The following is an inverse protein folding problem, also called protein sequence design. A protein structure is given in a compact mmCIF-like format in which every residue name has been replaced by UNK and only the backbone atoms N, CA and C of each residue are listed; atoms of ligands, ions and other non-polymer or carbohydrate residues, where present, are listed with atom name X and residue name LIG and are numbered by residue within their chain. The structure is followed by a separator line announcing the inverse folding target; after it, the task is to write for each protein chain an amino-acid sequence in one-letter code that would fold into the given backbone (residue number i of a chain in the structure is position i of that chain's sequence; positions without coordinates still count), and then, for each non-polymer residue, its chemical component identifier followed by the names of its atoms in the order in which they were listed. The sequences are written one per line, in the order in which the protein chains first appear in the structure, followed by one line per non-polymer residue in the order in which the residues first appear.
data_IF_817856350374
#
_entry.id   IF_817856350374
#
_cell.length_a   1.000
_cell.length_b   1.000
_cell.length_c   1.000
_cell.angle_alpha   90.00
_cell.angle_beta   90.00
_cell.angle_gamma   90.00
#
_symmetry.space_group_name_H-M   'P 1'
#
loop_
_entity.id
_entity.type
_entity.pdbx_description
1 polymer ?
#
# COMPACT_ATOMS: atom_id res chain seq x y z
N UNK A 1 -63.90 -3.96 41.29
CA UNK A 1 -63.26 -2.93 40.45
C UNK A 1 -61.96 -2.59 40.50
N UNK A 2 -61.47 -2.22 41.42
CA UNK A 2 -60.30 -1.02 42.01
C UNK A 2 -59.27 -2.83 41.89
N UNK A 3 -59.72 -3.81 42.33
CA UNK A 3 -58.30 -5.02 42.61
C UNK A 3 -58.19 -5.39 40.98
N UNK A 4 -59.15 -5.73 40.05
CA UNK A 4 -58.48 -5.71 38.40
C UNK A 4 -58.01 -4.81 38.34
N UNK A 5 -58.27 -3.61 38.15
CA UNK A 5 -57.38 -2.58 37.62
C UNK A 5 -55.78 -2.35 37.98
N UNK A 6 -55.60 -3.05 39.57
CA UNK A 6 -53.97 -3.30 40.07
C UNK A 6 -53.30 -4.03 39.40
N UNK A 7 -54.01 -5.54 38.97
CA UNK A 7 -53.98 -6.71 38.44
C UNK A 7 -52.98 -6.46 37.28
N UNK A 8 -54.15 -5.47 36.20
CA UNK A 8 -53.89 -5.22 35.06
C UNK A 8 -51.99 -4.00 35.29
N UNK A 9 -52.61 -3.08 36.09
CA UNK A 9 -51.49 -1.89 35.97
C UNK A 9 -49.94 -3.13 36.27
N UNK A 10 -49.99 -3.66 37.41
CA UNK A 10 -48.85 -4.83 37.59
C UNK A 10 -48.58 -5.74 36.47
N UNK A 11 -49.24 -6.37 35.94
CA UNK A 11 -48.79 -7.40 34.76
C UNK A 11 -48.49 -5.85 33.35
N UNK A 12 -48.94 -5.09 33.15
CA UNK A 12 -48.13 -3.94 32.14
C UNK A 12 -46.86 -3.58 32.48
N UNK A 13 -46.81 -3.31 33.87
CA UNK A 13 -45.53 -2.52 34.41
C UNK A 13 -44.15 -4.05 34.31
N UNK A 14 -44.75 -5.30 34.73
CA UNK A 14 -44.07 -6.36 34.35
C UNK A 14 -43.13 -6.55 32.61
N UNK A 15 -44.35 -6.68 31.98
CA UNK A 15 -44.08 -6.18 30.31
C UNK A 15 -43.14 -5.26 30.13
N UNK A 16 -43.76 -4.16 30.77
CA UNK A 16 -42.52 -3.25 30.13
C UNK A 16 -41.01 -3.59 31.10
N UNK A 17 -40.92 -3.89 32.06
CA UNK A 17 -39.42 -4.13 32.68
C UNK A 17 -38.91 -5.05 31.92
N UNK A 18 -39.55 -6.47 31.35
CA UNK A 18 -39.19 -7.35 30.29
C UNK A 18 -38.61 -6.78 29.16
N UNK A 19 -39.10 -5.81 28.35
CA UNK A 19 -39.06 -5.52 27.43
C UNK A 19 -37.47 -4.34 27.83
N UNK A 20 -37.70 -3.48 28.93
CA UNK A 20 -36.47 -2.94 29.03
C UNK A 20 -35.30 -3.70 29.26
N UNK A 21 -35.05 -5.09 29.88
CA UNK A 21 -34.49 -5.42 30.33
C UNK A 21 -33.75 -6.43 28.54
N UNK A 22 -34.75 -6.70 28.27
CA UNK A 22 -33.96 -7.56 26.79
C UNK A 22 -33.06 -6.50 26.08
N UNK A 23 -34.00 -5.13 25.88
CA UNK A 23 -32.95 -4.25 25.12
C UNK A 23 -31.61 -3.67 25.66
N UNK A 24 -31.78 -3.87 26.95
CA UNK A 24 -30.40 -3.65 27.91
C UNK A 24 -29.44 -4.73 27.10
N UNK A 25 -29.87 -6.09 27.68
CA UNK A 25 -28.95 -7.13 26.77
C UNK A 25 -28.53 -6.89 25.79
N UNK A 26 -29.67 -6.45 24.36
CA UNK A 26 -29.33 -6.47 23.38
C UNK A 26 -28.00 -5.53 23.21
N UNK A 27 -28.27 -4.28 23.89
CA UNK A 27 -27.18 -2.91 23.72
C UNK A 27 -25.55 -3.53 23.91
N UNK A 28 -25.89 -4.60 24.88
CA UNK A 28 -24.84 -4.71 25.49
C UNK A 28 -24.03 -5.46 24.55
N UNK A 29 -24.34 -6.84 23.93
CA UNK A 29 -24.25 -7.53 23.20
C UNK A 29 -23.63 -7.35 21.69
N UNK A 30 -24.38 -5.93 21.45
CA UNK A 30 -23.58 -5.32 20.00
C UNK A 30 -22.96 -4.40 20.58
N UNK A 31 -22.71 -3.77 21.73
CA UNK A 31 -21.39 -3.50 22.33
C UNK A 31 -19.86 -4.27 22.00
N UNK A 32 -20.16 -5.42 23.23
CA UNK A 32 -19.04 -6.29 22.68
C UNK A 32 -18.88 -6.85 21.61
N UNK A 33 -19.89 -7.37 20.20
CA UNK A 33 -19.33 -7.50 19.32
C UNK A 33 -18.75 -7.12 18.33
N UNK A 34 -19.39 -4.79 18.68
CA UNK A 34 -18.54 -4.24 18.16
C UNK A 34 -16.83 -4.02 18.53
N UNK A 35 -16.47 -4.47 19.65
CA UNK A 35 -15.09 -3.85 20.05
C UNK A 35 -14.12 -5.39 19.64
N UNK A 36 -15.03 -6.81 19.64
CA UNK A 36 -14.43 -7.76 18.98
C UNK A 36 -14.18 -7.44 17.47
N UNK A 37 -15.23 -6.71 16.31
CA UNK A 37 -14.98 -6.25 15.37
C UNK A 37 -13.94 -5.28 15.46
N UNK A 38 -13.97 -4.66 15.62
CA UNK A 38 -12.73 -3.19 16.12
C UNK A 38 -11.29 -3.97 16.31
N UNK A 39 -11.11 -4.93 16.81
CA UNK A 39 -9.79 -5.79 17.02
C UNK A 39 -9.53 -6.00 15.56
N UNK A 40 -10.49 -6.99 15.49
CA UNK A 40 -10.06 -7.84 13.89
C UNK A 40 -9.99 -6.23 12.40
N UNK A 41 -10.76 -5.59 12.68
CA UNK A 41 -10.16 -4.49 11.80
C UNK A 41 -8.68 -3.56 12.16
N UNK A 42 -8.28 -3.63 13.64
CA UNK A 42 -7.06 -2.83 14.03
C UNK A 42 -5.94 -4.25 13.48
N UNK A 43 -6.03 -5.49 13.80
CA UNK A 43 -5.57 -6.42 13.53
C UNK A 43 -5.49 -6.13 11.88
N UNK A 44 -6.18 -6.53 10.69
CA UNK A 44 -5.61 -6.23 9.46
C UNK A 44 -5.64 -4.62 9.18
N UNK A 45 -5.62 -3.77 9.89
CA UNK A 45 -4.97 -2.18 9.35
C UNK A 45 -3.21 -2.66 9.68
N UNK A 46 -2.76 -3.26 10.55
CA UNK A 46 -1.32 -3.49 11.16
C UNK A 46 -0.81 -4.55 9.98
N UNK A 47 -1.60 -5.77 9.69
CA UNK A 47 -1.34 -6.69 8.74
C UNK A 47 -0.60 -6.00 7.60
N UNK A 48 -2.07 -4.82 6.83
CA UNK A 48 -1.96 -4.81 5.77
C UNK A 48 -0.67 -3.51 5.63
N UNK A 49 -0.50 -2.64 6.78
CA UNK A 49 0.50 -1.79 7.10
C UNK A 49 2.01 -2.21 6.54
N UNK A 50 1.98 -3.54 7.40
CA UNK A 50 3.25 -4.44 7.14
C UNK A 50 3.61 -4.67 5.70
N UNK A 51 2.44 -5.26 5.37
CA UNK A 51 2.37 -5.89 3.94
C UNK A 51 3.47 -4.74 2.75
N UNK A 52 2.08 -3.23 2.96
CA UNK A 52 2.76 -2.19 2.46
C UNK A 52 3.78 -1.95 2.68
N UNK A 53 4.72 -1.76 3.88
CA UNK A 53 5.91 -1.81 4.29
C UNK A 53 6.77 -2.31 3.77
N UNK A 54 6.71 -3.92 3.32
CA UNK A 54 7.53 -4.86 3.06
C UNK A 54 7.50 -4.51 1.11
N UNK A 55 6.56 -4.41 1.08
CA UNK A 55 6.06 -4.09 -0.98
C UNK A 55 7.28 -2.94 -0.54
N UNK A 56 6.92 -1.75 -0.02
CA UNK A 56 7.83 -0.76 -0.30
C UNK A 56 9.52 -0.76 -0.33
N UNK A 57 9.20 -1.35 0.63
CA UNK A 57 10.50 -1.90 0.89
C UNK A 57 11.54 -2.66 -0.41
N UNK A 58 10.62 -3.83 -0.73
CA UNK A 58 11.24 -4.25 -1.84
C UNK A 58 11.09 -3.47 -3.38
N UNK A 59 10.37 -2.62 -3.25
CA UNK A 59 10.61 -1.56 -4.28
C UNK A 59 11.19 -0.62 -4.49
N UNK A 60 11.79 -0.43 -3.46
CA UNK A 60 12.84 0.51 -3.10
C UNK A 60 13.91 -0.07 -3.73
N UNK A 61 14.90 0.83 -4.46
CA UNK A 61 16.32 0.61 -5.34
C UNK A 61 17.61 0.69 -4.76
N UNK A 62 17.09 1.19 -3.37
CA UNK A 62 17.91 0.77 -2.17
C UNK A 62 18.10 -0.48 -2.05
N UNK A 63 17.02 -1.49 -1.30
CA UNK A 63 17.10 -2.70 -0.94
C UNK A 63 17.10 -3.38 -2.40
N UNK A 64 17.09 -3.28 -3.29
CA UNK A 64 17.53 -4.18 -4.76
C UNK A 64 18.79 -3.59 -4.59
N UNK A 65 19.48 -2.54 -4.56
CA UNK A 65 21.06 -2.21 -4.64
C UNK A 65 21.60 -2.93 -3.33
N UNK A 66 21.22 -2.82 -2.53
CA UNK A 66 21.11 -3.81 -1.30
C UNK A 66 21.75 -5.26 -1.29
N UNK A 67 21.01 -5.82 -1.64
CA UNK A 67 20.78 -6.87 -2.07
C UNK A 67 21.27 -7.42 -3.21
N UNK A 68 21.83 -6.54 -4.47
CA UNK A 68 23.02 -6.37 -5.61
C UNK A 68 24.26 -6.25 -5.08
N UNK A 69 25.00 -5.52 -4.07
CA UNK A 69 26.01 -5.44 -3.98
C UNK A 69 26.56 -6.43 -2.61
N UNK A 70 25.67 -7.04 -2.19
CA UNK A 70 25.61 -7.74 -0.73
C UNK A 70 26.82 -8.83 -1.47
N UNK A 71 28.11 -9.16 -0.16
CA UNK A 71 29.56 -10.32 -0.96
C UNK A 71 28.91 -11.34 -1.85
N UNK A 72 27.85 -11.70 -0.96
CA UNK A 72 27.02 -13.13 -1.22
C UNK A 72 25.74 -13.55 -2.44
N UNK A 73 26.16 -12.53 -3.07
CA UNK A 73 25.02 -12.26 -3.95
C UNK A 73 25.37 -12.95 -5.22
N UNK A 74 24.46 -14.08 -5.68
CA UNK A 74 24.28 -14.54 -6.96
C UNK A 74 24.10 -14.40 -8.30
N UNK A 75 24.18 -12.55 -8.32
CA UNK A 75 24.09 -12.09 -9.32
C UNK A 75 25.47 -11.61 -9.57
N UNK A 76 25.84 -12.43 -10.74
CA UNK A 76 27.11 -11.74 -11.21
C UNK A 76 26.81 -10.71 -12.35
N UNK A 77 27.35 -9.58 -12.03
CA UNK A 77 27.33 -8.40 -13.46
C UNK A 77 27.96 -9.35 -14.44
N UNK A 78 26.96 -9.29 -15.68
CA UNK A 78 27.58 -9.53 -16.83
C UNK A 78 28.56 -8.85 -17.55
N UNK A 79 29.76 -9.38 -17.15
CA UNK A 79 30.97 -8.65 -18.03
C UNK A 79 30.89 -8.68 -19.07
N UNK A 80 31.33 -7.29 -20.11
CA UNK A 80 31.35 -6.85 -21.54
C UNK A 80 31.72 -7.85 -22.07
N UNK A 81 32.41 -8.93 -21.77
CA UNK A 81 33.36 -9.79 -22.36
C UNK A 81 31.91 -10.97 -23.00
N UNK A 82 31.62 -11.09 -22.33
CA UNK A 82 30.64 -12.30 -22.29
C UNK A 82 28.57 -11.72 -22.85
N UNK A 83 28.63 -10.61 -23.40
CA UNK A 83 27.74 -10.18 -23.95
C UNK A 83 28.02 -10.58 -25.82
N UNK A 84 27.32 -12.27 -25.88
CA UNK A 84 27.56 -12.14 -27.99
C UNK A 84 26.51 -11.33 -28.45
N UNK A 85 27.11 -10.27 -29.02
CA UNK A 85 26.55 -9.49 -29.76
C UNK A 85 26.42 -10.63 -31.07
N UNK A 86 25.33 -10.42 -31.20
CA UNK A 86 24.75 -11.47 -32.52
C UNK A 86 24.26 -10.41 -33.33
N UNK A 87 25.28 -10.46 -34.21
CA UNK A 87 25.38 -9.83 -35.95
C UNK A 87 24.33 -10.76 -36.91
N UNK A 88 23.43 -10.08 -36.98
CA UNK A 88 21.89 -10.19 -37.32
C UNK A 88 21.98 -9.58 -39.22
N UNK A 89 22.21 -10.22 -39.84
CA UNK A 89 22.41 -9.98 -41.34
C UNK A 89 22.14 -8.41 -42.02
N UNK A 90 23.44 -8.31 -42.95
CA UNK A 90 23.78 -6.74 -43.36
C UNK A 90 22.07 -5.28 -43.54
N UNK A 91 21.25 -6.14 -43.01
CA UNK A 91 19.89 -5.22 -43.60
C UNK A 91 19.68 -4.30 -42.89
N UNK A 92 20.29 -3.84 -41.53
CA UNK A 92 19.94 -3.77 -40.01
C UNK A 92 20.93 -2.32 -39.75
N UNK A 93 22.18 -2.22 -40.73
CA UNK A 93 23.47 -1.15 -39.87
C UNK A 93 22.67 0.47 -40.35
N UNK A 94 22.16 0.50 -40.88
CA UNK A 94 21.39 1.50 -41.20
C UNK A 94 20.18 2.51 -39.60
N UNK A 95 19.73 1.50 -39.49
CA UNK A 95 19.70 1.58 -38.14
C UNK A 95 20.30 2.12 -36.90
N UNK A 96 21.50 1.43 -36.67
CA UNK A 96 22.55 1.11 -35.78
C UNK A 96 23.22 3.21 -35.92
N UNK A 97 23.46 3.51 -37.14
CA UNK A 97 24.22 4.25 -37.39
C UNK A 97 23.05 6.19 -36.97
N UNK A 98 21.54 5.49 -37.06
CA UNK A 98 20.98 6.66 -36.81
C UNK A 98 20.92 6.87 -34.97
N UNK A 99 20.63 5.47 -34.23
CA UNK A 99 20.75 5.82 -32.45
C UNK A 99 21.60 6.43 -32.29
N UNK A 100 22.93 5.91 -32.51
CA UNK A 100 24.29 6.50 -32.39
C UNK A 100 24.65 8.02 -32.11
N UNK A 101 23.62 8.75 -33.71
CA UNK A 101 23.81 9.90 -34.17
C UNK A 101 22.95 10.92 -34.16
N UNK A 102 21.98 10.25 -32.42
CA UNK A 102 20.73 11.18 -31.88
C UNK A 102 21.36 11.65 -30.78
N UNK A 103 22.81 12.34 -30.96
CA UNK A 103 23.01 13.45 -30.18
C UNK A 103 22.82 14.94 -30.79
N UNK A 104 21.71 15.55 -30.68
CA UNK A 104 21.08 16.48 -30.80
C UNK A 104 19.99 16.70 -30.26
N UNK A 105 20.14 18.02 -29.00
CA UNK A 105 19.71 18.81 -28.40
C UNK A 105 18.12 18.84 -29.11
N UNK A 106 17.46 19.19 -27.95
CA UNK A 106 15.97 20.14 -27.59
C UNK A 106 14.60 19.52 -28.58
N UNK A 107 14.31 19.43 -27.59
CA UNK A 107 12.40 19.89 -27.53
C UNK A 107 12.41 19.61 -25.86
N UNK A 108 12.49 20.28 -25.39
CA UNK A 108 12.28 20.00 -23.52
C UNK A 108 10.57 19.96 -23.39
N UNK A 109 10.60 18.76 -23.08
CA UNK A 109 9.17 18.38 -22.81
C UNK A 109 9.14 19.41 -21.36
N UNK A 110 8.03 19.93 -21.12
CA UNK A 110 7.44 21.49 -20.21
C UNK A 110 6.19 20.50 -19.28
N UNK A 111 6.23 19.32 -19.91
CA UNK A 111 5.23 18.43 -18.70
C UNK A 111 6.10 17.79 -17.59
N UNK A 112 7.87 17.51 -18.09
CA UNK A 112 8.45 16.93 -17.34
C UNK A 112 9.68 17.65 -16.86
N UNK A 113 9.58 18.79 -16.99
CA UNK A 113 10.36 20.07 -15.95
C UNK A 113 9.33 20.46 -14.72
N UNK A 114 7.79 20.16 -14.77
CA UNK A 114 7.35 20.19 -13.71
C UNK A 114 6.76 18.72 -12.72
N UNK A 115 7.97 18.26 -12.80
CA UNK A 115 7.28 16.48 -12.00
C UNK A 115 9.19 16.96 -11.46
N UNK A 116 10.35 17.72 -12.02
CA UNK A 116 11.57 17.63 -11.50
C UNK A 116 11.99 18.85 -10.30
N UNK A 117 10.46 19.39 -9.32
CA UNK A 117 10.58 20.08 -8.55
C UNK A 117 11.28 19.42 -7.09
N UNK A 118 12.14 19.08 -7.14
CA UNK A 118 12.76 18.48 -6.00
C UNK A 118 14.56 18.39 -5.80
N UNK A 119 15.42 18.61 -6.86
CA UNK A 119 16.89 18.04 -7.08
C UNK A 119 17.84 18.51 -7.09
N UNK A 120 17.57 20.16 -7.94
CA UNK A 120 18.47 21.26 -7.99
C UNK A 120 18.87 22.00 -6.58
N UNK A 121 18.30 21.99 -5.34
CA UNK A 121 19.04 23.17 -4.69
C UNK A 121 20.36 22.78 -3.66
N UNK A 122 20.82 21.40 -4.06
CA UNK A 122 21.80 20.52 -3.20
C UNK A 122 22.91 20.59 -3.67
N UNK A 123 23.52 21.53 -4.84
CA UNK A 123 25.17 21.35 -5.06
C UNK A 123 25.90 22.59 -5.43
N UNK A 124 25.74 23.30 -4.16
CA UNK A 124 26.83 24.23 -4.05
C UNK A 124 26.96 25.07 -2.67
N UNK A 125 27.39 24.86 -1.92
CA UNK A 125 28.38 25.54 -0.78
C UNK A 125 29.54 24.78 -0.31
N UNK A 126 30.36 24.88 -0.79
CA UNK A 126 32.13 24.90 -0.40
C UNK A 126 32.49 25.36 -1.28
#
# INVERSE_FOLDING_TARGET
MRLAKLIKFMCLMTVLALIYIHIQMQITDFAYQGIKKDGRIKELIEENGNITYAVSTLKSANYLGLKMFNENSDMQYIDQDNIEQISTSEELDDVKIAVKKAGFNKVPDQLLSLLSFGSQAEAKQR
#
